data_IF_175882154068
#
_entry.id   IF_175882154068
#
_cell.length_a   1.000
_cell.length_b   1.000
_cell.length_c   1.000
_cell.angle_alpha   90.00
_cell.angle_beta   90.00
_cell.angle_gamma   90.00
#
_symmetry.space_group_name_H-M   'P 1'
#
loop_
_entity.id
_entity.type
_entity.pdbx_description
1 polymer ?
#
# COMPACT_ATOMS: atom_id res chain seq x y z
N UNK A 1 -16.54 4.60 -41.87
CA UNK A 1 -18.20 4.31 -41.71
C UNK A 1 -18.19 4.16 -39.60
N UNK A 2 -17.45 3.79 -39.45
CA UNK A 2 -17.16 3.33 -37.79
C UNK A 2 -17.50 4.50 -36.82
N UNK A 3 -17.05 5.45 -36.89
CA UNK A 3 -16.94 6.69 -35.80
C UNK A 3 -18.50 7.12 -35.22
N UNK A 4 -19.33 7.09 -36.85
CA UNK A 4 -20.89 7.17 -36.22
C UNK A 4 -21.77 6.34 -35.23
N UNK A 5 -21.44 5.40 -35.42
CA UNK A 5 -21.90 4.26 -34.46
C UNK A 5 -21.42 4.23 -33.35
N UNK A 6 -20.10 4.59 -32.64
CA UNK A 6 -19.31 4.72 -31.80
C UNK A 6 -19.51 5.98 -30.80
N UNK A 7 -20.40 7.13 -31.50
CA UNK A 7 -20.92 8.15 -31.00
C UNK A 7 -22.11 7.59 -30.83
N UNK A 8 -23.16 7.37 -31.43
CA UNK A 8 -24.28 6.98 -30.86
C UNK A 8 -24.44 6.03 -30.07
N UNK A 9 -23.54 4.97 -29.59
CA UNK A 9 -23.44 3.76 -28.28
C UNK A 9 -23.27 5.06 -27.08
N UNK A 10 -22.51 5.47 -27.65
CA UNK A 10 -22.00 6.48 -26.08
C UNK A 10 -22.77 6.93 -25.56
N UNK A 11 -23.97 7.68 -26.54
CA UNK A 11 -24.84 8.70 -26.44
C UNK A 11 -26.28 7.32 -26.09
N UNK A 12 -25.92 6.47 -26.15
CA UNK A 12 -27.06 5.24 -25.99
C UNK A 12 -26.58 4.75 -24.13
N UNK A 13 -25.59 5.12 -24.10
CA UNK A 13 -25.13 4.50 -22.40
C UNK A 13 -25.22 5.98 -21.55
N UNK A 14 -25.40 6.58 -22.14
CA UNK A 14 -25.34 8.07 -21.10
C UNK A 14 -26.98 7.89 -20.65
N UNK A 15 -27.60 7.74 -21.53
CA UNK A 15 -29.13 7.50 -21.59
C UNK A 15 -30.00 6.53 -20.77
N UNK A 16 -29.01 4.85 -20.58
CA UNK A 16 -28.92 4.14 -20.15
C UNK A 16 -29.17 4.08 -18.29
N UNK A 17 -27.62 4.93 -18.08
CA UNK A 17 -27.47 5.31 -16.68
C UNK A 17 -28.58 6.71 -16.23
N UNK A 18 -28.91 7.44 -17.79
CA UNK A 18 -30.05 8.46 -16.70
C UNK A 18 -29.02 9.48 -16.55
N UNK A 19 -27.69 9.42 -17.17
CA UNK A 19 -27.15 11.10 -17.23
C UNK A 19 -27.47 11.98 -18.39
N UNK A 20 -28.73 11.38 -19.18
CA UNK A 20 -28.90 12.01 -20.71
C UNK A 20 -30.36 11.51 -20.67
N UNK A 21 -30.99 12.22 -21.00
CA UNK A 21 -32.36 12.28 -21.61
C UNK A 21 -32.72 11.02 -23.30
N UNK A 22 -33.58 9.98 -22.97
CA UNK A 22 -33.30 9.33 -24.06
C UNK A 22 -34.54 10.04 -25.35
N UNK A 23 -33.85 10.59 -26.12
CA UNK A 23 -34.34 11.54 -27.68
C UNK A 23 -34.74 10.75 -28.60
N UNK A 24 -36.26 11.07 -29.04
CA UNK A 24 -36.83 10.47 -29.98
C UNK A 24 -35.54 10.18 -31.30
N UNK A 25 -34.69 11.02 -31.71
CA UNK A 25 -33.83 10.61 -32.69
C UNK A 25 -32.82 9.24 -32.17
N UNK A 26 -32.46 9.15 -30.86
CA UNK A 26 -31.98 8.00 -30.58
C UNK A 26 -32.92 6.77 -30.59
N UNK A 27 -34.30 6.55 -29.83
CA UNK A 27 -34.81 5.81 -30.10
C UNK A 27 -35.50 5.10 -31.66
N UNK A 28 -35.48 5.94 -32.38
CA UNK A 28 -35.66 5.80 -33.74
C UNK A 28 -33.90 4.79 -34.26
N UNK A 29 -33.45 5.03 -33.75
CA UNK A 29 -31.73 4.75 -33.92
C UNK A 29 -31.31 3.43 -33.92
N UNK A 30 -31.88 3.26 -32.16
CA UNK A 30 -32.06 1.99 -31.80
C UNK A 30 -33.20 0.91 -32.40
N UNK A 31 -34.44 1.56 -32.96
CA UNK A 31 -35.17 0.19 -33.68
C UNK A 31 -34.53 -0.19 -35.32
N UNK A 32 -33.79 0.92 -35.71
CA UNK A 32 -33.64 1.04 -36.78
C UNK A 32 -31.92 0.50 -36.93
N UNK A 33 -31.56 0.49 -36.35
CA UNK A 33 -29.89 0.09 -36.50
C UNK A 33 -29.15 -1.19 -35.70
N UNK A 34 -29.36 -2.25 -36.31
CA UNK A 34 -29.11 -3.94 -35.88
C UNK A 34 -27.75 -4.00 -34.89
N UNK A 35 -27.01 -3.40 -35.00
CA UNK A 35 -25.85 -2.90 -33.80
C UNK A 35 -26.20 -2.46 -32.57
N UNK A 36 -26.64 -1.07 -32.86
CA UNK A 36 -27.43 -0.63 -31.62
C UNK A 36 -28.35 -1.04 -30.83
N UNK A 37 -29.22 -1.60 -31.72
CA UNK A 37 -30.16 -2.16 -30.73
C UNK A 37 -29.72 -3.46 -30.18
N UNK A 38 -28.81 -4.78 -30.76
CA UNK A 38 -28.03 -5.48 -30.09
C UNK A 38 -27.43 -4.86 -28.39
N UNK A 39 -26.99 -3.50 -29.04
CA UNK A 39 -26.18 -3.37 -27.63
C UNK A 39 -26.94 -2.83 -26.18
N UNK A 40 -28.41 -2.45 -27.36
CA UNK A 40 -29.35 -1.89 -25.90
C UNK A 40 -29.76 -2.80 -25.72
N UNK A 41 -29.51 -4.30 -26.44
CA UNK A 41 -30.63 -5.79 -25.27
C UNK A 41 -29.28 -6.42 -24.73
N UNK A 42 -27.86 -6.38 -24.82
CA UNK A 42 -26.50 -6.28 -24.13
C UNK A 42 -26.55 -5.57 -22.71
N UNK A 43 -26.93 -4.74 -23.10
CA UNK A 43 -27.22 -3.63 -21.48
C UNK A 43 -28.15 -4.13 -20.40
N UNK A 44 -29.41 -4.54 -21.17
CA UNK A 44 -30.97 -4.87 -20.50
C UNK A 44 -29.94 -6.05 -20.23
N UNK A 45 -29.67 -7.14 -20.42
CA UNK A 45 -29.47 -8.51 -20.16
C UNK A 45 -28.36 -8.48 -18.81
N UNK A 46 -27.58 -7.55 -19.08
CA UNK A 46 -26.49 -6.80 -18.17
C UNK A 46 -26.77 -6.65 -16.84
N UNK A 47 -28.15 -5.43 -17.01
CA UNK A 47 -28.92 -5.35 -15.72
C UNK A 47 -29.81 -6.32 -15.08
N UNK A 48 -30.48 -7.04 -15.78
CA UNK A 48 -30.89 -8.42 -15.38
C UNK A 48 -30.48 -9.52 -14.44
N UNK A 49 -28.99 -9.60 -15.07
CA UNK A 49 -28.22 -10.14 -14.58
C UNK A 49 -27.79 -9.80 -13.16
N UNK A 50 -27.39 -8.37 -13.39
CA UNK A 50 -27.17 -7.64 -11.97
C UNK A 50 -28.06 -7.55 -11.06
N UNK A 51 -29.44 -7.57 -11.36
CA UNK A 51 -30.54 -7.21 -10.82
C UNK A 51 -30.86 -9.16 -10.13
N UNK A 52 -30.56 -10.25 -10.54
CA UNK A 52 -30.83 -11.14 -10.56
C UNK A 52 -29.99 -11.85 -9.61
N UNK A 53 -28.35 -11.90 -9.90
CA UNK A 53 -27.47 -11.89 -8.23
C UNK A 53 -28.03 -11.64 -7.24
N UNK A 54 -28.01 -12.18 -5.94
CA UNK A 54 -28.84 -12.01 -5.10
C UNK A 54 -27.70 -10.91 -4.12
N UNK A 55 -28.53 -9.56 -4.37
CA UNK A 55 -27.87 -8.43 -3.60
C UNK A 55 -26.98 -8.85 -2.85
N UNK A 56 -25.57 -8.77 -2.87
CA UNK A 56 -24.59 -8.90 -1.87
C UNK A 56 -24.97 -7.66 -0.88
N UNK A 57 -25.51 -8.54 0.25
CA UNK A 57 -25.99 -8.30 1.28
C UNK A 57 -24.83 -7.43 1.73
N UNK A 58 -24.87 -6.12 2.23
CA UNK A 58 -23.99 -5.29 2.97
C UNK A 58 -23.15 -6.21 4.09
N UNK A 59 -23.59 -7.29 4.84
CA UNK A 59 -23.01 -7.96 5.18
C UNK A 59 -22.12 -9.15 4.67
N UNK A 60 -22.34 -9.63 3.13
CA UNK A 60 -21.24 -9.99 2.71
C UNK A 60 -19.87 -9.37 2.51
N UNK A 61 -19.88 -7.92 2.24
CA UNK A 61 -18.96 -6.82 1.49
C UNK A 61 -18.75 -6.48 3.31
N UNK A 62 -19.03 -6.53 3.89
CA UNK A 62 -18.47 -6.40 5.86
C UNK A 62 -17.49 -7.66 5.36
N UNK A 63 -18.19 -8.68 5.54
CA UNK A 63 -17.05 -10.19 5.94
C UNK A 63 -16.26 -10.37 4.73
N UNK A 64 -16.11 -9.65 3.33
CA UNK A 64 -15.10 -10.17 2.62
C UNK A 64 -13.90 -8.60 2.73
N UNK A 65 -14.37 -7.53 3.02
CA UNK A 65 -13.59 -6.40 3.89
C UNK A 65 -13.09 -6.78 5.31
N UNK A 66 -13.45 -7.28 5.76
CA UNK A 66 -13.07 -7.98 7.20
C UNK A 66 -11.73 -9.36 6.71
N UNK A 67 -12.24 -10.13 5.57
CA UNK A 67 -11.06 -11.32 5.37
C UNK A 67 -10.14 -10.77 4.76
N UNK A 68 -10.32 -9.60 3.89
CA UNK A 68 -9.32 -8.72 2.94
C UNK A 68 -8.32 -7.94 3.56
N UNK A 69 -8.86 -7.26 4.84
CA UNK A 69 -7.83 -6.77 5.93
C UNK A 69 -7.35 -7.42 6.95
N UNK A 70 -7.73 -8.64 6.96
CA UNK A 70 -6.80 -9.81 8.08
C UNK A 70 -5.38 -9.96 7.34
N UNK A 71 -5.75 -10.44 5.90
CA UNK A 71 -5.01 -10.64 5.21
C UNK A 71 -3.80 -9.85 4.89
N UNK A 72 -4.46 -8.60 4.33
CA UNK A 72 -3.70 -7.67 4.58
C UNK A 72 -2.50 -7.36 5.88
N UNK A 73 -3.09 -7.21 7.00
CA UNK A 73 -2.65 -7.27 8.37
C UNK A 73 -1.50 -8.14 8.58
N UNK A 74 -1.78 -9.34 7.96
CA UNK A 74 -1.11 -10.90 8.59
C UNK A 74 0.37 -10.43 7.27
N UNK A 75 0.42 -9.80 6.25
CA UNK A 75 1.24 -9.77 5.35
C UNK A 75 1.99 -8.36 5.82
N UNK A 76 1.46 -7.55 6.38
CA UNK A 76 1.88 -6.21 7.23
C UNK A 76 2.73 -7.31 8.43
N UNK A 77 2.17 -8.04 9.21
CA UNK A 77 3.18 -8.77 10.24
C UNK A 77 4.49 -9.18 9.95
N UNK A 78 4.26 -10.05 8.16
CA UNK A 78 5.59 -10.94 8.12
C UNK A 78 6.54 -10.13 7.52
N UNK A 79 6.23 -8.82 7.37
CA UNK A 79 6.64 -7.59 6.03
C UNK A 79 7.64 -7.19 7.51
N UNK A 80 6.85 -6.73 8.70
CA UNK A 80 7.82 -5.98 9.85
C UNK A 80 8.47 -7.08 10.21
N UNK A 81 7.92 -8.43 10.80
CA UNK A 81 8.91 -9.36 11.16
C UNK A 81 10.38 -9.68 10.43
N UNK A 82 10.30 -9.51 9.09
CA UNK A 82 11.41 -9.84 7.86
C UNK A 82 12.19 -8.71 8.05
N UNK A 83 11.47 -7.33 8.18
CA UNK A 83 12.69 -6.12 8.17
C UNK A 83 13.34 -6.35 9.36
N UNK A 84 12.98 -6.57 10.63
CA UNK A 84 13.47 -6.41 11.32
C UNK A 84 14.12 -7.63 11.93
N UNK A 85 14.00 -9.10 10.89
CA UNK A 85 15.09 -9.85 10.60
C UNK A 85 16.62 -9.54 10.49
N UNK A 86 15.98 -8.50 8.78
CA UNK A 86 17.03 -8.21 8.66
C UNK A 86 18.33 -7.34 8.74
N UNK A 87 17.37 -6.29 10.10
CA UNK A 87 17.99 -5.24 10.82
C UNK A 87 18.77 -6.01 11.40
N UNK A 88 18.18 -7.56 12.30
CA UNK A 88 19.00 -7.93 13.42
C UNK A 88 20.66 -8.79 12.45
N UNK A 89 20.08 -8.98 11.45
CA UNK A 89 21.87 -9.69 10.37
C UNK A 89 22.84 -8.70 10.20
N UNK A 90 22.04 -7.37 9.91
CA UNK A 90 22.93 -6.41 9.65
C UNK A 90 23.69 -5.91 11.10
N UNK A 91 22.84 -6.14 12.34
CA UNK A 91 23.56 -6.01 13.44
C UNK A 91 24.39 -7.25 13.78
N UNK A 92 24.49 -8.01 13.64
CA UNK A 92 25.12 -9.33 14.47
C UNK A 92 26.35 -9.04 12.98
N UNK A 93 26.52 -8.90 11.92
CA UNK A 93 27.55 -8.77 10.75
C UNK A 93 28.16 -7.55 11.55
N UNK A 94 27.95 -6.26 11.92
CA UNK A 94 28.33 -5.29 12.30
C UNK A 94 29.11 -5.29 13.61
N UNK A 95 28.39 -5.97 14.52
CA UNK A 95 28.80 -6.36 16.08
C UNK A 95 30.07 -7.65 15.69
N UNK A 96 30.17 -8.40 14.65
CA UNK A 96 31.09 -9.17 14.87
C UNK A 96 32.67 -8.30 13.93
N UNK A 97 32.52 -7.78 12.98
CA UNK A 97 33.57 -6.72 12.55
C UNK A 97 34.13 -5.93 13.24
N UNK A 98 33.25 -5.20 14.45
CA UNK A 98 34.12 -4.67 15.58
C UNK A 98 34.40 -5.22 16.66
N UNK A 99 34.18 -6.35 17.29
CA UNK A 99 34.60 -7.69 18.02
C UNK A 99 36.16 -8.26 17.37
N UNK A 100 36.26 -8.03 16.05
CA UNK A 100 37.23 -8.76 15.04
C UNK A 100 38.26 -7.58 15.16
N UNK A 101 37.86 -6.23 14.44
CA UNK A 101 39.12 -5.54 14.96
C UNK A 101 39.25 -4.88 15.84
N UNK A 102 38.21 -4.95 16.99
CA UNK A 102 38.79 -4.76 18.55
C UNK A 102 40.11 -5.91 18.80
N UNK A 103 39.89 -7.16 18.71
CA UNK A 103 40.57 -8.46 18.90
C UNK A 103 41.92 -8.53 18.11
N UNK A 104 41.55 -7.66 16.30
CA UNK A 104 43.45 -7.54 16.18
C UNK A 104 43.86 -6.57 16.66
N UNK A 105 43.60 -5.27 17.21
CA UNK A 105 44.11 -4.33 17.77
C UNK A 105 44.73 -4.52 19.11
N UNK A 106 44.16 -5.58 19.86
CA UNK A 106 44.48 -6.36 21.09
C UNK A 106 45.65 -7.02 20.78
N UNK A 107 45.82 -7.65 19.94
CA UNK A 107 47.11 -8.61 19.13
C UNK A 107 48.24 -7.77 18.77
N UNK A 108 47.84 -6.96 18.27
CA UNK A 108 48.78 -6.15 17.41
C UNK A 108 49.62 -5.44 18.63
N UNK A 109 49.06 -5.58 20.07
CA UNK A 109 49.60 -5.01 21.24
C UNK A 109 48.87 -3.67 21.64
N UNK A 110 48.30 -2.66 20.75
CA UNK A 110 47.54 -1.83 21.08
C UNK A 110 46.52 -1.83 22.07
N UNK A 111 46.53 -3.24 23.16
CA UNK A 111 45.56 -3.22 24.41
C UNK A 111 45.40 -1.66 25.23
N UNK A 112 46.51 -0.94 25.48
CA UNK A 112 46.38 -0.25 25.84
C UNK A 112 45.10 1.01 25.27
N UNK A 113 45.38 0.79 23.88
CA UNK A 113 44.77 1.84 23.39
C UNK A 113 42.88 1.91 23.45
N UNK A 114 42.82 0.42 23.09
CA UNK A 114 41.47 -0.40 23.26
C UNK A 114 40.76 0.42 25.34
N UNK A 115 41.76 -0.03 26.07
CA UNK A 115 41.55 0.45 27.64
C UNK A 115 40.57 1.74 27.22
N UNK A 116 41.66 2.51 26.68
CA UNK A 116 41.73 4.25 27.31
C UNK A 116 40.44 4.87 26.25
N UNK A 117 40.16 4.27 24.87
CA UNK A 117 38.98 4.64 24.48
C UNK A 117 37.75 3.87 25.05
N UNK A 118 37.58 2.57 25.81
CA UNK A 118 36.51 2.17 26.58
C UNK A 118 36.09 3.22 28.15
N UNK A 119 37.37 3.10 29.02
CA UNK A 119 37.06 4.36 29.50
C UNK A 119 36.87 5.83 29.28
N UNK A 120 37.29 6.22 28.15
CA UNK A 120 36.89 7.37 27.37
C UNK A 120 35.24 7.46 27.26
N UNK A 121 34.66 6.63 26.83
CA UNK A 121 33.17 6.23 26.07
C UNK A 121 32.51 5.89 27.61
N UNK A 122 32.94 5.15 28.76
CA UNK A 122 32.16 5.39 29.82
C UNK A 122 32.20 6.46 30.73
N UNK A 123 33.05 7.15 30.31
CA UNK A 123 33.12 8.40 31.43
C UNK A 123 32.20 9.29 30.93
N UNK A 124 32.07 9.70 29.31
CA UNK A 124 31.55 10.78 28.60
C UNK A 124 30.22 10.66 27.84
N UNK A 125 29.59 9.41 27.68
CA UNK A 125 28.86 8.83 26.93
C UNK A 125 27.42 9.06 28.34
N UNK A 126 27.57 8.64 29.70
CA UNK A 126 26.38 8.61 29.89
C UNK A 126 26.80 10.36 30.55
N UNK A 127 27.25 10.96 30.23
CA UNK A 127 26.83 12.84 29.96
C UNK A 127 26.49 13.30 28.98
N UNK A 128 26.91 13.20 27.44
CA UNK A 128 26.32 13.40 26.68
C UNK A 128 24.87 12.55 26.10
N UNK A 129 24.19 11.69 26.81
CA UNK A 129 22.92 11.12 26.67
C UNK A 129 22.22 11.71 26.91
N UNK A 130 22.01 12.57 28.28
CA UNK A 130 21.21 13.36 29.12
C UNK A 130 21.40 14.94 28.24
N UNK A 131 22.18 15.12 27.78
CA UNK A 131 22.22 16.50 27.09
C UNK A 131 21.21 16.75 25.60
N UNK A 132 21.72 15.70 25.26
CA UNK A 132 20.89 14.66 24.15
C UNK A 132 19.87 15.02 23.80
N UNK A 133 19.25 14.21 24.56
CA UNK A 133 17.94 14.40 24.99
C UNK A 133 17.15 15.38 25.73
N UNK A 134 17.88 16.55 26.35
CA UNK A 134 17.56 17.78 26.48
C UNK A 134 17.32 18.31 25.35
N UNK A 135 18.03 18.16 24.56
CA UNK A 135 18.76 18.99 23.07
C UNK A 135 17.17 18.70 22.30
N UNK A 136 16.89 17.55 22.07
CA UNK A 136 15.40 16.80 21.48
C UNK A 136 14.40 17.47 22.26
N UNK A 137 14.06 17.29 23.48
CA UNK A 137 12.46 17.66 24.29
C UNK A 137 12.77 19.07 24.24
N UNK A 138 13.86 20.23 23.98
CA UNK A 138 13.67 21.42 23.92
C UNK A 138 12.93 21.80 22.67
N UNK A 139 13.27 20.97 21.65
CA UNK A 139 12.62 21.08 20.01
C UNK A 139 11.36 21.02 19.61
N UNK A 140 10.89 20.07 20.61
CA UNK A 140 9.47 19.37 20.68
C UNK A 140 8.55 20.20 21.43
N UNK A 141 9.04 21.54 22.14
CA UNK A 141 7.95 22.49 23.21
C UNK A 141 8.14 23.96 22.12
N UNK A 142 9.03 23.91 21.27
CA UNK A 142 8.62 24.94 20.59
C UNK A 142 8.24 24.99 19.10
#
# INVERSE_FOLDING_TARGET
MFNKHEKMQKRILDAFYGEKELTEELKNHIGNCKDCSAFWESMNLLKEHAEDEPSIKGEDIEAYERIIAEAFREAEKIKEKNKNIRDYIVFILVSVIFLSSAGMFAYMGYGKVILTVQIFIIMFVPILVPFFIKHRLSKEVE
#
